data_IF_077926098134
#
_entry.id   IF_077926098134
#
_cell.length_a   1.000
_cell.length_b   1.000
_cell.length_c   1.000
_cell.angle_alpha   90.00
_cell.angle_beta   90.00
_cell.angle_gamma   90.00
#
_symmetry.space_group_name_H-M   'P 1'
#
loop_
_entity.id
_entity.type
_entity.pdbx_description
1 polymer ?
#
# COMPACT_ATOMS: atom_id res chain seq x y z
N UNK A 1 -13.01 12.82 1.74
CA UNK A 1 -12.28 12.63 0.46
C UNK A 1 -11.93 11.23 0.30
N UNK A 2 -11.59 10.41 -0.77
CA UNK A 2 -11.59 9.34 -0.99
C UNK A 2 -10.15 8.67 -1.30
N UNK A 3 -9.58 8.33 -0.54
CA UNK A 3 -7.72 8.09 -0.68
C UNK A 3 -8.10 6.69 -1.34
N UNK A 4 -6.83 6.54 -1.84
CA UNK A 4 -6.40 5.48 -2.78
C UNK A 4 -7.08 3.97 -2.41
N UNK A 5 -7.49 3.22 -1.20
CA UNK A 5 -7.54 2.16 -0.71
C UNK A 5 -9.08 2.61 -1.37
N UNK A 6 -9.95 3.31 -1.36
CA UNK A 6 -11.23 3.40 -1.35
C UNK A 6 -11.21 3.73 -3.08
N UNK A 7 -10.11 4.10 -4.07
CA UNK A 7 -10.21 3.93 -4.99
C UNK A 7 -10.29 2.71 -5.57
N UNK A 8 -9.15 1.83 -4.67
CA UNK A 8 -8.96 0.21 -5.51
C UNK A 8 -10.12 -0.62 -5.05
N UNK A 9 -10.82 0.08 -4.28
CA UNK A 9 -12.29 -0.42 -4.11
C UNK A 9 -13.79 -0.67 -4.90
N UNK A 10 -13.62 0.68 -5.51
CA UNK A 10 -14.44 1.09 -6.16
C UNK A 10 -14.16 0.34 -7.63
N UNK A 11 -12.99 0.29 -7.65
CA UNK A 11 -12.49 -0.38 -9.14
C UNK A 11 -12.04 -1.77 -8.97
N UNK A 12 -11.95 -2.81 -8.24
CA UNK A 12 -11.64 -4.20 -7.96
C UNK A 12 -12.91 -5.10 -8.46
N UNK A 13 -12.62 -5.79 -8.58
CA UNK A 13 -13.37 -6.94 -9.59
C UNK A 13 -14.49 -7.38 -8.47
N UNK A 14 -15.68 -7.46 -8.59
CA UNK A 14 -16.36 -8.04 -7.75
C UNK A 14 -16.46 -9.28 -6.80
N UNK A 15 -15.33 -10.29 -7.13
CA UNK A 15 -14.75 -11.16 -6.07
C UNK A 15 -13.86 -10.12 -4.98
N UNK A 16 -13.20 -9.56 -5.48
CA UNK A 16 -12.67 -8.47 -4.33
C UNK A 16 -13.00 -7.49 -3.90
N UNK A 17 -14.10 -7.31 -4.43
CA UNK A 17 -14.83 -6.71 -3.55
C UNK A 17 -15.68 -7.20 -2.16
N UNK A 18 -15.98 -8.68 -2.72
CA UNK A 18 -16.97 -9.17 -1.57
C UNK A 18 -16.28 -10.33 -0.85
N UNK A 19 -14.61 -9.95 -1.00
CA UNK A 19 -14.10 -10.76 -0.32
C UNK A 19 -13.59 -10.69 1.27
N UNK A 20 -14.01 -10.90 2.31
CA UNK A 20 -13.74 -10.44 3.92
C UNK A 20 -12.63 -11.16 4.10
N UNK A 21 -11.62 -11.76 3.14
CA UNK A 21 -10.57 -12.53 4.10
C UNK A 21 -9.55 -13.06 3.01
N UNK A 22 -8.37 -12.51 3.40
CA UNK A 22 -7.39 -13.17 2.27
C UNK A 22 -7.15 -14.39 1.91
N UNK A 23 -7.69 -14.80 1.29
CA UNK A 23 -8.08 -16.03 0.53
C UNK A 23 -6.38 -17.15 0.27
N UNK A 24 -6.05 -17.86 0.73
CA UNK A 24 -4.75 -18.10 0.29
C UNK A 24 -4.88 -19.72 -0.87
N UNK A 25 -5.72 -19.76 -1.27
CA UNK A 25 -6.41 -20.99 -2.11
C UNK A 25 -5.96 -20.71 -3.41
N UNK A 26 -5.09 -21.49 -4.01
CA UNK A 26 -4.58 -21.40 -5.64
C UNK A 26 -5.40 -22.31 -6.04
N UNK A 27 -6.85 -21.80 -6.66
CA UNK A 27 -7.30 -22.07 -7.66
C UNK A 27 -7.26 -22.05 -8.91
N UNK A 28 -6.31 -23.05 -9.16
CA UNK A 28 -6.56 -23.54 -10.79
C UNK A 28 -7.48 -24.63 -11.78
N UNK A 29 -8.59 -23.38 -11.13
CA UNK A 29 -9.86 -24.26 -11.84
C UNK A 29 -9.54 -23.18 -13.30
N UNK A 30 -8.99 -24.35 -14.10
CA UNK A 30 -9.17 -23.99 -15.88
C UNK A 30 -10.73 -23.88 -15.94
N UNK A 31 -11.08 -22.79 -16.17
CA UNK A 31 -12.49 -22.77 -16.89
C UNK A 31 -12.45 -22.10 -18.38
N UNK A 32 -11.67 -23.13 -18.91
CA UNK A 32 -12.27 -23.20 -20.96
C UNK A 32 -13.55 -22.48 -21.37
N UNK A 33 -14.13 -21.43 -20.05
CA UNK A 33 -15.19 -20.99 -20.95
C UNK A 33 -14.84 -18.69 -21.47
N UNK A 34 -15.09 -18.85 -22.79
CA UNK A 34 -14.97 -17.23 -23.04
C UNK A 34 -15.43 -16.12 -22.22
N UNK A 35 -15.57 -16.00 -21.01
CA UNK A 35 -16.06 -14.89 -20.28
C UNK A 35 -15.50 -13.67 -21.03
N UNK A 36 -16.41 -13.14 -21.65
CA UNK A 36 -16.90 -12.14 -22.49
C UNK A 36 -17.45 -11.23 -21.34
N UNK A 37 -16.80 -10.97 -20.16
CA UNK A 37 -16.74 -9.87 -19.23
C UNK A 37 -15.47 -9.18 -19.09
N UNK A 38 -15.68 -7.97 -19.08
CA UNK A 38 -13.95 -7.06 -18.98
C UNK A 38 -13.80 -7.68 -17.18
N UNK A 39 -12.91 -8.32 -17.27
CA UNK A 39 -12.23 -8.33 -15.94
C UNK A 39 -11.54 -7.18 -15.21
N UNK A 40 -12.49 -6.24 -14.29
CA UNK A 40 -12.15 -4.98 -14.32
C UNK A 40 -11.21 -5.46 -12.57
N UNK A 41 -9.89 -5.10 -13.18
CA UNK A 41 -8.67 -5.39 -12.53
C UNK A 41 -7.48 -4.05 -12.51
N UNK A 42 -7.12 -3.93 -11.41
CA UNK A 42 -6.75 -2.85 -11.00
C UNK A 42 -4.87 -3.14 -11.33
N UNK A 43 -4.36 -2.68 -11.94
CA UNK A 43 -2.64 -2.78 -12.06
C UNK A 43 -1.94 -1.94 -11.32
N UNK A 44 -1.20 -2.27 -10.13
CA UNK A 44 -0.50 -1.17 -9.48
C UNK A 44 1.00 -1.29 -9.67
N UNK A 45 2.00 -0.97 -10.33
CA UNK A 45 3.04 -0.94 -11.16
C UNK A 45 3.85 0.08 -10.16
N UNK A 46 5.42 -0.43 -10.30
CA UNK A 46 6.64 0.87 -10.44
C UNK A 46 8.03 -0.22 -11.55
N UNK A 47 8.75 0.56 -11.75
CA UNK A 47 10.12 0.22 -12.20
C UNK A 47 9.95 -1.40 -12.23
N UNK A 48 10.32 -2.02 -10.73
CA UNK A 48 10.96 -3.15 -11.18
C UNK A 48 9.82 -3.91 -10.18
N UNK A 49 8.72 -3.48 -10.18
CA UNK A 49 7.89 -4.47 -9.21
C UNK A 49 8.21 -4.80 -7.64
N UNK A 50 9.51 -4.33 -7.08
CA UNK A 50 10.21 -4.82 -5.39
C UNK A 50 9.78 -4.11 -4.54
N UNK A 51 9.87 -2.38 -4.52
CA UNK A 51 9.76 -2.02 -3.54
C UNK A 51 8.50 -0.92 -3.50
N UNK A 52 8.44 0.00 -4.21
CA UNK A 52 7.18 1.08 -4.56
C UNK A 52 5.68 0.45 -4.34
N UNK A 53 5.47 -0.21 -5.77
CA UNK A 53 4.23 -0.94 -5.74
C UNK A 53 3.81 -1.63 -4.69
N UNK A 54 4.96 -2.71 -4.38
CA UNK A 54 4.32 -4.13 -3.11
C UNK A 54 3.86 -3.32 -2.33
N UNK A 55 4.71 -2.06 -2.03
CA UNK A 55 4.19 -1.25 -0.41
C UNK A 55 2.52 -1.06 -0.41
N UNK A 56 2.61 -0.23 -1.68
CA UNK A 56 1.31 0.23 -1.78
C UNK A 56 -0.27 -1.22 -1.65
N UNK A 57 0.03 -2.26 -2.41
CA UNK A 57 -0.31 -3.78 -2.16
C UNK A 57 -0.61 -4.20 -0.78
N UNK A 58 0.80 -4.01 -0.23
CA UNK A 58 0.28 -4.38 0.99
C UNK A 58 0.03 -3.47 2.27
N UNK A 59 -0.31 -1.58 1.75
CA UNK A 59 -0.35 -1.49 3.24
C UNK A 59 -1.89 -1.43 2.13
N UNK A 60 -2.78 -2.00 1.05
CA UNK A 60 -3.93 -1.61 0.95
C UNK A 60 -4.84 -3.07 1.66
N UNK A 61 -4.18 -4.34 1.41
CA UNK A 61 -4.49 -5.80 2.33
C UNK A 61 -4.52 -5.18 3.55
N UNK A 62 -3.72 -5.02 4.31
CA UNK A 62 -3.69 -4.50 5.66
C UNK A 62 -5.33 -3.74 6.19
N UNK A 63 -5.56 -2.73 4.86
CA UNK A 63 -6.21 -1.85 5.94
C UNK A 63 -7.57 -2.92 4.91
N UNK A 64 -8.07 -3.72 4.27
CA UNK A 64 -8.89 -4.32 3.72
C UNK A 64 -9.50 -5.45 4.35
N UNK A 65 -8.35 -5.87 5.42
CA UNK A 65 -8.45 -7.04 5.92
C UNK A 65 -8.21 -7.03 6.93
N UNK A 66 -7.76 -6.05 7.56
CA UNK A 66 -7.49 -5.81 9.29
C UNK A 66 -5.93 -6.43 9.81
N UNK A 67 -5.84 -6.66 8.88
CA UNK A 67 -3.98 -7.69 8.98
C UNK A 67 -3.01 -7.18 9.34
N UNK A 68 -2.38 -7.25 9.95
CA UNK A 68 -0.84 -6.86 10.65
C UNK A 68 0.01 -6.70 9.59
N UNK A 69 0.64 -6.00 9.49
CA UNK A 69 2.21 -6.18 8.55
C UNK A 69 2.23 -7.12 8.01
N UNK A 70 3.55 -7.93 8.95
CA UNK A 70 4.28 -8.99 8.81
C UNK A 70 3.49 -10.21 8.31
N UNK A 71 2.10 -10.11 8.57
CA UNK A 71 1.27 -11.38 7.67
C UNK A 71 1.24 -11.26 6.48
N UNK A 72 0.96 -9.78 6.29
CA UNK A 72 0.39 -9.28 4.44
C UNK A 72 2.00 -9.10 3.77
N UNK A 73 2.91 -8.90 4.69
CA UNK A 73 4.23 -8.89 3.81
C UNK A 73 4.64 -10.24 3.38
N UNK A 74 4.22 -11.23 4.14
CA UNK A 74 4.27 -12.68 4.08
C UNK A 74 3.95 -13.32 3.03
N UNK A 75 2.42 -12.88 3.29
CA UNK A 75 1.20 -13.04 2.22
C UNK A 75 1.90 -12.75 0.28
N UNK A 76 1.86 -11.82 0.39
CA UNK A 76 2.95 -10.70 -1.07
C UNK A 76 4.38 -11.24 -1.38
N UNK A 77 5.01 -11.47 -0.37
CA UNK A 77 6.15 -12.49 -0.92
C UNK A 77 6.21 -13.89 -1.19
N UNK A 78 4.84 -14.44 -0.62
CA UNK A 78 4.47 -15.84 -1.25
C UNK A 78 4.08 -15.96 -2.53
N UNK A 79 3.83 -15.02 -3.40
CA UNK A 79 3.75 -14.51 -4.94
C UNK A 79 4.53 -14.02 -5.14
N UNK A 80 5.58 -13.58 -5.35
CA UNK A 80 5.83 -12.64 -6.02
C UNK A 80 7.56 -12.00 -4.79
N UNK A 81 8.68 -11.97 -5.75
CA UNK A 81 10.23 -11.24 -4.95
C UNK A 81 9.41 -9.61 -4.55
N UNK A 82 9.28 -9.54 -3.56
CA UNK A 82 9.28 -7.82 -2.94
C UNK A 82 10.09 -7.68 -2.01
N UNK A 83 10.50 -6.67 -1.91
CA UNK A 83 11.42 -6.10 -0.97
C UNK A 83 11.21 -4.03 -0.38
N UNK A 84 10.29 -3.77 0.19
CA UNK A 84 10.14 -2.55 0.24
C UNK A 84 11.42 -2.04 1.08
N UNK A 85 11.34 -1.04 0.61
CA UNK A 85 12.92 -0.24 1.33
C UNK A 85 12.20 -0.03 3.11
N UNK A 86 13.81 -0.10 3.90
CA UNK A 86 13.49 0.27 5.32
C UNK A 86 12.86 1.71 5.62
N UNK A 87 12.41 2.79 4.74
CA UNK A 87 11.43 3.69 4.50
C UNK A 87 10.31 3.62 4.96
N UNK A 88 9.95 2.49 3.53
CA UNK A 88 8.85 2.18 3.07
C UNK A 88 7.89 1.18 4.69
N UNK A 89 9.19 0.20 5.20
CA UNK A 89 8.89 -0.48 5.85
C UNK A 89 8.26 0.03 7.40
N UNK A 90 9.03 1.17 7.75
CA UNK A 90 8.11 1.98 8.97
C UNK A 90 7.25 2.80 8.32
N UNK A 91 6.67 3.51 7.40
CA UNK A 91 5.37 3.72 7.26
C UNK A 91 4.20 3.04 7.18
N UNK A 92 4.69 1.24 6.66
CA UNK A 92 3.68 0.66 7.14
C UNK A 92 3.36 0.35 8.43
N UNK A 93 4.54 0.37 9.55
CA UNK A 93 4.36 0.16 10.84
C UNK A 93 3.42 1.17 11.23
N UNK A 94 3.76 2.42 10.66
CA UNK A 94 2.69 3.85 11.37
C UNK A 94 1.41 3.35 10.98
N UNK A 95 1.03 3.27 10.00
CA UNK A 95 -0.30 2.66 9.12
C UNK A 95 -0.85 1.39 9.91
N UNK A 96 -0.02 0.87 10.32
CA UNK A 96 -0.68 -0.10 11.43
C UNK A 96 -1.33 0.58 12.61
N UNK A 97 0.02 1.21 13.31
CA UNK A 97 0.14 1.37 14.63
C UNK A 97 -1.24 2.71 14.72
N UNK A 98 -1.72 3.12 13.44
CA UNK A 98 -3.05 4.22 12.92
C UNK A 98 -3.96 3.83 12.72
N UNK A 99 -4.26 2.21 12.92
CA UNK A 99 -5.58 1.82 12.44
C UNK A 99 -5.76 1.86 11.27
N UNK A 100 -4.95 2.18 10.26
CA UNK A 100 -5.04 2.60 8.86
C UNK A 100 -5.80 3.64 8.73
N UNK A 101 -5.94 4.47 9.29
CA UNK A 101 -6.39 5.96 9.10
C UNK A 101 -5.49 6.74 10.16
N UNK A 102 -4.67 7.48 9.58
CA UNK A 102 -3.26 8.69 9.93
C UNK A 102 -3.90 9.55 10.46
N UNK A 103 -5.21 9.94 10.08
CA UNK A 103 -5.77 11.24 11.27
C UNK A 103 -6.80 11.12 11.92
N UNK A 104 -6.76 12.54 12.88
CA UNK A 104 -8.25 11.68 14.30
C UNK A 104 -9.27 13.33 12.91
N UNK A 105 -9.23 13.64 12.35
CA UNK A 105 -10.09 14.27 11.90
C UNK A 105 -10.68 14.30 9.80
N UNK A 106 -11.53 14.61 9.59
CA UNK A 106 -12.58 13.95 8.28
C UNK A 106 -11.88 15.19 7.18
N UNK A 107 -10.87 16.23 8.01
CA UNK A 107 -10.36 17.23 6.74
C UNK A 107 -8.95 17.25 6.81
N UNK A 108 -8.16 15.98 7.95
CA UNK A 108 -6.81 16.06 7.50
C UNK A 108 -5.71 16.78 8.11
N UNK A 109 -5.89 17.07 9.02
CA UNK A 109 -5.78 18.28 9.45
C UNK A 109 -5.08 18.12 11.03
N UNK A 110 -5.07 17.08 11.92
CA UNK A 110 -4.64 16.63 13.05
C UNK A 110 -4.26 15.39 12.80
N UNK A 111 -2.45 14.76 12.65
CA UNK A 111 -2.53 13.80 12.57
C UNK A 111 -2.31 13.06 13.95
N UNK A 112 -2.65 11.81 14.15
CA UNK A 112 -2.72 10.45 15.13
C UNK A 112 -0.98 10.70 16.15
N UNK A 113 -0.75 10.11 16.75
CA UNK A 113 0.34 10.69 17.74
C UNK A 113 1.58 9.89 17.25
N UNK A 114 1.29 8.71 16.38
CA UNK A 114 2.48 7.85 16.19
C UNK A 114 2.82 8.33 14.32
N UNK A 115 2.03 8.95 13.67
CA UNK A 115 2.02 9.42 12.34
C UNK A 115 2.56 11.27 12.72
N UNK A 116 2.33 11.63 13.61
CA UNK A 116 2.79 12.59 14.40
C UNK A 116 3.87 12.44 14.23
N UNK A 117 4.81 12.05 14.99
CA UNK A 117 6.23 11.41 15.33
C UNK A 117 6.97 11.37 13.98
N UNK A 118 6.72 10.50 13.23
CA UNK A 118 6.91 9.95 11.84
C UNK A 118 7.27 11.06 11.03
N UNK A 119 6.25 12.44 11.13
CA UNK A 119 6.35 13.50 10.59
C UNK A 119 7.43 14.72 10.96
N UNK A 120 7.61 14.35 12.48
CA UNK A 120 8.35 15.78 12.99
C UNK A 120 10.05 14.47 12.92
N UNK A 121 10.35 13.71 12.94
CA UNK A 121 11.31 12.75 12.59
C UNK A 121 11.42 13.13 11.17
N UNK A 122 11.22 12.50 10.44
CA UNK A 122 10.82 12.95 8.51
C UNK A 122 11.69 14.60 8.54
N UNK A 123 11.04 15.57 9.25
CA UNK A 123 11.37 16.75 8.80
C UNK A 123 12.87 17.33 9.58
N UNK A 124 13.11 16.72 10.72
CA UNK A 124 14.30 16.31 11.42
C UNK A 124 15.33 16.26 10.57
N UNK A 125 15.28 14.89 9.73
CA UNK A 125 16.11 14.54 8.74
C UNK A 125 16.32 14.94 7.41
N UNK A 126 14.99 15.75 6.82
CA UNK A 126 15.49 16.84 5.96
C UNK A 126 16.04 17.63 5.81
N UNK A 127 15.91 18.58 7.46
CA UNK A 127 16.37 19.68 7.64
C UNK A 127 18.24 19.30 7.83
N UNK A 128 18.42 18.13 8.32
CA UNK A 128 19.96 17.61 9.05
C UNK A 128 20.65 17.32 7.19
N UNK A 129 19.65 16.95 6.23
CA UNK A 129 20.70 16.13 4.93
C UNK A 129 20.38 17.85 3.88
N UNK A 130 20.12 19.12 4.22
CA UNK A 130 19.66 20.02 3.33
C UNK A 130 18.36 20.22 2.63
N UNK A 131 17.70 19.13 3.02
CA UNK A 131 16.65 19.25 1.79
C UNK A 131 15.26 19.73 2.28
N UNK A 132 14.73 19.50 0.65
CA UNK A 132 13.12 19.89 1.12
C UNK A 132 11.97 18.57 1.14
N UNK A 133 12.42 17.59 0.57
CA UNK A 133 11.63 16.37 0.52
C UNK A 133 10.74 16.01 -0.83
N UNK A 134 11.07 17.30 -1.66
CA UNK A 134 10.58 17.74 -2.97
C UNK A 134 11.46 17.19 -4.00
N UNK A 135 12.45 16.76 -3.73
CA UNK A 135 13.86 16.12 -4.86
C UNK A 135 13.59 15.41 -5.89
N UNK A 136 13.85 15.61 -7.07
CA UNK A 136 13.29 14.89 -8.53
C UNK A 136 13.84 13.30 -8.04
N UNK A 137 12.87 12.63 -7.94
CA UNK A 137 13.29 10.77 -7.66
C UNK A 137 14.36 10.21 -8.99
N UNK A 138 14.18 11.11 -9.67
CA UNK A 138 15.76 10.89 -10.90
C UNK A 138 16.25 11.54 -11.19
N UNK A 139 17.73 11.71 -11.41
CA UNK A 139 18.98 12.61 -11.52
C UNK A 139 18.49 12.98 -12.88
N UNK A 140 17.82 14.05 -13.00
CA UNK A 140 17.65 15.83 -13.71
C UNK A 140 18.37 14.90 -15.73
N UNK A 141 19.14 14.01 -15.09
CA UNK A 141 19.93 13.81 -16.91
C UNK A 141 20.63 12.60 -17.02
N UNK A 142 19.29 11.75 -17.78
CA UNK A 142 19.42 10.21 -18.23
C UNK A 142 20.01 10.48 -19.96
#
# INVERSE_FOLDING_TARGET
MSDICDFIDQVASPVLQSSSTLSVENEHGLSDKPRETHSEAVLVHCDLGISRSPTVIIAYLMRKYGLEREDVLTFVQSKQKVKPSANFMRQLEIWEQTGYEVWEDEERTVPKAPYRAFLEDRAALLKRKGLTGNEPLAPLNL
#
